data_IF_062323842833
#
_entry.id   IF_062323842833
#
_cell.length_a   1.000
_cell.length_b   1.000
_cell.length_c   1.000
_cell.angle_alpha   90.00
_cell.angle_beta   90.00
_cell.angle_gamma   90.00
#
_symmetry.space_group_name_H-M   'P 1'
#
loop_
_entity.id
_entity.type
_entity.pdbx_description
1 polymer ?
#
# COMPACT_ATOMS: atom_id res chain seq x y z
N UNK A 1 -4.05 11.54 -16.77
CA UNK A 1 -2.65 11.91 -16.33
C UNK A 1 -2.39 13.30 -18.08
N UNK A 2 -3.11 13.16 -19.33
CA UNK A 2 -2.53 13.51 -20.28
C UNK A 2 -2.55 15.38 -20.20
N UNK A 3 -2.97 16.01 -18.67
CA UNK A 3 -2.91 17.20 -18.83
C UNK A 3 -1.76 17.35 -17.86
N UNK A 4 -1.19 16.57 -17.49
CA UNK A 4 0.35 16.90 -16.52
C UNK A 4 1.31 16.51 -17.55
N UNK A 5 2.53 17.08 -17.96
CA UNK A 5 3.98 16.80 -18.37
C UNK A 5 4.34 16.52 -18.12
N UNK A 6 5.96 15.35 -18.39
CA UNK A 6 6.57 14.18 -17.70
C UNK A 6 6.52 13.54 -16.92
N UNK A 7 7.47 12.50 -16.62
CA UNK A 7 7.42 11.50 -15.46
C UNK A 7 6.43 11.48 -14.60
N UNK A 8 5.57 10.27 -14.66
CA UNK A 8 5.12 11.08 -13.26
C UNK A 8 4.84 9.46 -12.46
N UNK A 9 4.48 9.08 -11.08
CA UNK A 9 4.40 8.17 -10.16
C UNK A 9 2.53 8.29 -10.44
N UNK A 10 2.22 7.05 -9.52
CA UNK A 10 0.81 7.14 -8.50
C UNK A 10 1.44 6.55 -7.15
N UNK A 11 0.82 6.97 -6.22
CA UNK A 11 1.14 6.41 -4.97
C UNK A 11 -0.34 6.08 -4.29
N UNK A 12 0.11 4.97 -3.80
CA UNK A 12 -1.27 4.09 -3.71
C UNK A 12 -1.00 4.06 -1.88
N UNK A 13 -2.23 4.16 -1.56
CA UNK A 13 -2.78 2.83 0.33
C UNK A 13 -3.10 2.25 -0.27
N UNK A 14 -2.79 1.05 0.96
CA UNK A 14 -3.36 -0.34 1.24
C UNK A 14 -4.51 -0.48 1.15
N UNK A 15 -5.48 0.36 0.91
CA UNK A 15 -6.82 -0.03 1.37
C UNK A 15 -7.25 0.32 -0.17
N UNK A 16 -6.48 0.43 -1.22
CA UNK A 16 -6.98 0.19 -2.77
C UNK A 16 -6.41 -1.09 -3.26
N UNK A 17 -6.46 -1.99 -2.11
CA UNK A 17 -6.88 -3.50 -2.92
C UNK A 17 -7.34 -3.99 -3.50
N UNK A 18 -7.37 -4.87 -4.34
CA UNK A 18 -8.02 -5.82 -5.12
C UNK A 18 -8.31 -7.06 -4.65
N UNK A 19 -10.00 -7.16 -4.43
CA UNK A 19 -10.08 -8.82 -4.00
C UNK A 19 -11.47 -8.66 -4.03
N UNK A 20 -11.99 -10.33 -4.28
CA UNK A 20 -13.05 -10.49 -4.22
C UNK A 20 -13.88 -10.61 -2.58
N UNK A 21 -13.50 -10.63 -1.95
CA UNK A 21 -13.65 -11.46 -0.50
C UNK A 21 -12.57 -10.14 0.44
N UNK A 22 -13.39 -10.02 1.51
CA UNK A 22 -12.48 -9.04 2.53
C UNK A 22 -11.29 -9.59 3.06
N UNK A 23 -9.90 -8.68 2.77
CA UNK A 23 -8.75 -9.27 3.56
C UNK A 23 -8.63 -8.25 4.77
N UNK A 24 -8.24 -8.65 5.95
CA UNK A 24 -7.65 -8.36 7.01
C UNK A 24 -5.92 -7.04 6.43
N UNK A 25 -6.29 -6.41 7.09
CA UNK A 25 -4.84 -5.28 6.80
C UNK A 25 -3.68 -6.05 6.93
N UNK A 26 -3.53 -6.91 7.71
CA UNK A 26 -2.15 -7.24 7.97
C UNK A 26 -2.25 -8.69 7.36
N UNK A 27 -3.03 -8.94 6.43
CA UNK A 27 -2.50 -10.44 5.47
C UNK A 27 -2.90 -9.50 4.27
N UNK A 28 -2.74 -8.33 3.78
CA UNK A 28 -2.38 -7.85 2.25
C UNK A 28 -1.38 -7.92 1.58
N UNK A 29 -1.41 -8.91 0.80
CA UNK A 29 0.30 -9.42 -0.15
C UNK A 29 -0.14 -8.61 -1.48
N UNK A 30 1.54 -9.05 -2.24
CA UNK A 30 1.85 -8.52 -3.83
C UNK A 30 0.18 -9.13 -4.53
N UNK A 31 -0.33 -9.98 -4.29
CA UNK A 31 -1.44 -10.31 -5.49
C UNK A 31 -2.84 -9.34 -5.42
N UNK A 32 -2.88 -8.99 -4.14
CA UNK A 32 -4.00 -7.61 -4.32
C UNK A 32 -3.69 -6.27 -5.27
N UNK A 33 -2.26 -6.02 -5.68
CA UNK A 33 -2.15 -5.44 -6.43
C UNK A 33 -1.75 -5.52 -7.75
N UNK A 34 -1.87 -6.57 -8.53
CA UNK A 34 -1.43 -7.25 -9.65
C UNK A 34 -2.07 -6.37 -10.65
N UNK A 35 -3.43 -6.10 -10.59
CA UNK A 35 -4.06 -5.21 -11.93
C UNK A 35 -3.34 -3.60 -11.77
N UNK A 36 -3.00 -3.38 -10.57
CA UNK A 36 -2.16 -1.85 -10.71
C UNK A 36 -0.93 -1.80 -10.86
N UNK A 37 0.01 -2.91 -10.78
CA UNK A 37 1.17 -3.19 -11.21
C UNK A 37 0.98 -3.19 -12.65
N UNK A 38 0.30 -4.26 -13.68
CA UNK A 38 0.22 -4.11 -14.84
C UNK A 38 -0.43 -2.68 -15.67
N UNK A 39 -1.49 -1.63 -15.07
CA UNK A 39 -1.94 -0.72 -15.61
C UNK A 39 -0.67 0.09 -15.51
N UNK A 40 -0.21 -0.03 -14.13
CA UNK A 40 1.32 1.17 -13.90
C UNK A 40 2.06 1.01 -15.35
N UNK A 41 2.56 -0.47 -15.29
CA UNK A 41 3.22 -0.69 -16.75
C UNK A 41 2.82 -0.43 -18.09
N UNK A 42 1.46 -0.76 -18.10
CA UNK A 42 0.79 -0.25 -19.31
C UNK A 42 1.17 1.32 -19.66
N UNK A 43 0.99 2.17 -18.39
CA UNK A 43 0.88 3.59 -18.56
C UNK A 43 2.21 4.33 -18.36
N UNK A 44 3.66 3.39 -18.30
CA UNK A 44 4.50 4.17 -18.05
C UNK A 44 4.43 4.90 -17.10
N UNK A 45 4.30 4.30 -15.50
CA UNK A 45 4.17 5.27 -14.14
C UNK A 45 4.76 3.96 -13.38
N UNK A 46 5.69 4.94 -12.65
CA UNK A 46 6.29 4.10 -11.25
C UNK A 46 5.01 4.13 -10.10
N UNK A 47 5.29 3.36 -9.34
CA UNK A 47 3.74 3.07 -8.22
C UNK A 47 5.13 2.99 -6.93
N UNK A 48 4.61 4.14 -6.37
CA UNK A 48 4.29 4.48 -4.40
C UNK A 48 3.37 3.90 -4.08
N UNK A 49 3.91 3.49 -2.61
CA UNK A 49 3.01 2.63 -1.89
C UNK A 49 2.83 3.63 -0.18
N UNK A 50 1.58 3.13 0.59
CA UNK A 50 1.42 3.70 1.87
C UNK A 50 0.45 2.56 2.49
N UNK A 51 1.08 2.32 3.90
CA UNK A 51 0.18 1.59 5.07
C UNK A 51 -1.15 2.78 5.41
N UNK A 52 -2.16 2.11 5.10
CA UNK A 52 -3.89 2.48 5.96
C UNK A 52 -3.61 2.83 7.17
N UNK A 53 -3.40 3.18 8.15
CA UNK A 53 -3.33 3.21 9.92
C UNK A 53 -4.25 4.13 10.12
N UNK A 54 -5.29 4.31 9.59
CA UNK A 54 -6.59 4.94 9.63
C UNK A 54 -8.18 4.53 9.70
N UNK A 55 -8.84 5.29 9.86
CA UNK A 55 -10.54 4.92 9.30
C UNK A 55 -10.62 2.86 10.00
N UNK A 56 -10.05 1.99 10.49
CA UNK A 56 -10.06 0.82 11.25
C UNK A 56 -10.66 1.20 12.57
N UNK A 57 -11.53 -0.09 13.44
CA UNK A 57 -11.65 -0.24 14.10
C UNK A 57 -10.66 -0.40 15.15
N UNK A 58 -9.42 -0.87 14.89
CA UNK A 58 -7.97 -0.95 15.80
C UNK A 58 -7.47 0.72 15.27
N UNK A 59 -8.16 1.95 15.16
CA UNK A 59 -7.64 3.22 14.92
C UNK A 59 -8.45 3.99 15.28
N UNK A 60 -9.77 3.49 16.44
CA UNK A 60 -10.40 4.48 17.11
C UNK A 60 -10.29 4.96 17.96
N UNK A 61 -9.82 4.31 19.02
CA UNK A 61 -8.87 5.33 19.64
C UNK A 61 -7.52 6.46 19.72
N UNK A 62 -7.42 6.50 18.74
CA UNK A 62 -6.52 7.71 17.60
C UNK A 62 -5.09 7.19 18.34
N UNK A 63 -5.08 5.83 18.68
CA UNK A 63 -3.53 5.35 18.43
C UNK A 63 -3.24 4.47 17.59
N UNK A 64 -2.54 3.95 17.22
CA UNK A 64 -1.99 3.04 16.33
C UNK A 64 -0.62 2.86 16.40
N UNK A 65 0.79 2.66 15.95
CA UNK A 65 2.36 2.98 16.34
C UNK A 65 2.66 3.17 17.14
N UNK A 66 1.95 4.19 17.64
CA UNK A 66 1.79 4.50 19.06
C UNK A 66 1.00 3.88 20.40
N UNK A 67 0.51 3.21 19.93
CA UNK A 67 -0.37 2.02 20.89
C UNK A 67 0.22 1.62 22.18
N UNK A 68 0.07 2.24 23.27
CA UNK A 68 0.36 0.98 25.08
C UNK A 68 0.77 0.19 24.69
N UNK A 69 1.80 -0.63 25.38
CA UNK A 69 2.95 -1.65 25.60
C UNK A 69 1.73 -2.80 25.87
N UNK A 70 0.74 -2.66 26.40
CA UNK A 70 -0.39 -3.31 26.43
C UNK A 70 -1.33 -3.88 25.60
N UNK A 71 -1.58 -2.99 24.44
CA UNK A 71 -1.97 -3.39 23.76
C UNK A 71 -1.65 -3.60 21.87
N UNK A 72 -0.12 -3.74 22.02
CA UNK A 72 0.64 -3.46 21.14
C UNK A 72 0.36 -5.17 20.00
N UNK A 73 -0.07 -5.74 20.39
CA UNK A 73 -0.53 -7.02 20.36
C UNK A 73 -1.38 -6.71 18.98
N UNK A 74 -2.48 -6.11 18.86
CA UNK A 74 -3.41 -5.16 17.96
C UNK A 74 -2.93 -3.85 17.00
N UNK A 75 -1.59 -3.37 17.35
CA UNK A 75 -1.03 -2.26 16.25
C UNK A 75 -0.40 -2.96 15.22
N UNK A 76 -0.09 -4.18 15.25
CA UNK A 76 0.84 -4.41 14.43
C UNK A 76 0.04 -5.30 12.96
N UNK A 77 -1.15 -5.14 13.52
CA UNK A 77 -2.00 -5.90 12.44
C UNK A 77 -2.54 -4.29 11.08
N UNK A 78 -2.05 -3.19 11.20
CA UNK A 78 -2.21 -2.27 10.44
C UNK A 78 -1.24 -1.57 9.66
N UNK A 79 -0.20 -1.69 10.12
CA UNK A 79 0.74 -0.77 9.74
C UNK A 79 2.24 -1.29 9.16
N UNK A 80 3.04 -1.87 9.24
CA UNK A 80 4.19 -2.34 8.62
C UNK A 80 4.46 -3.68 7.84
N UNK A 81 3.80 -4.93 7.87
CA UNK A 81 4.06 -6.00 6.87
C UNK A 81 3.92 -5.91 5.44
N UNK A 82 2.72 -5.02 5.39
CA UNK A 82 2.83 -5.20 3.69
C UNK A 82 3.50 -4.38 3.38
N UNK A 83 4.08 -2.85 3.62
CA UNK A 83 4.85 -2.00 2.94
C UNK A 83 6.27 -2.73 2.54
N UNK A 84 6.81 -3.56 3.50
CA UNK A 84 7.90 -4.51 3.04
C UNK A 84 7.84 -5.19 2.29
N UNK A 85 7.42 -6.11 2.07
CA UNK A 85 6.37 -6.70 1.02
C UNK A 85 6.35 -6.24 -0.61
N UNK A 86 6.20 -4.99 -0.71
CA UNK A 86 5.74 -4.47 -1.76
C UNK A 86 7.27 -4.25 -2.21
N UNK A 87 8.18 -3.97 -1.39
CA UNK A 87 9.62 -3.48 -1.74
C UNK A 87 9.91 -3.51 -3.19
N UNK A 88 9.76 -5.26 -3.73
CA UNK A 88 10.40 -5.43 -4.93
C UNK A 88 9.57 -5.41 -6.14
N UNK A 89 8.30 -5.05 -6.00
CA UNK A 89 7.34 -4.26 -6.90
C UNK A 89 7.32 -3.03 -7.57
N UNK A 90 8.10 -2.10 -6.30
CA UNK A 90 7.97 -0.63 -6.23
C UNK A 90 9.39 -0.38 -7.00
N UNK A 91 10.58 -1.36 -6.60
CA UNK A 91 11.82 -1.03 -7.12
C UNK A 91 11.81 -1.66 -8.78
N UNK A 92 11.33 -2.80 -9.13
CA UNK A 92 11.16 -3.01 -10.60
C UNK A 92 10.27 -1.97 -11.51
N UNK A 93 9.72 -1.71 -11.20
CA UNK A 93 8.59 -0.60 -11.90
C UNK A 93 9.15 0.98 -12.04
N UNK A 94 10.78 1.31 -11.08
CA UNK A 94 11.18 2.28 -11.00
C UNK A 94 12.37 2.65 -12.25
N UNK A 95 12.49 1.06 -13.31
CA UNK A 95 13.75 0.95 -13.69
C UNK A 95 13.65 1.50 -15.14
N UNK A 96 12.45 1.99 -15.39
CA UNK A 96 11.78 2.18 -16.69
C UNK A 96 11.66 3.82 -17.15
N UNK A 97 12.50 4.48 -16.44
CA UNK A 97 12.26 6.15 -16.45
C UNK A 97 13.99 6.78 -16.16
N UNK A 98 14.92 6.06 -15.86
CA UNK A 98 15.88 6.97 -15.93
C UNK A 98 16.84 7.25 -17.34
#
# INVERSE_FOLDING_TARGET
>A
MRLIPGPKRLNLHAIYLESDTPVSRDQIKPEHFKNWVEWAKANQLGLDFNPSCFSHPLSADGFTLSMPTTAFASSGLITAKPAVAFRPILASNSAHHR
#
